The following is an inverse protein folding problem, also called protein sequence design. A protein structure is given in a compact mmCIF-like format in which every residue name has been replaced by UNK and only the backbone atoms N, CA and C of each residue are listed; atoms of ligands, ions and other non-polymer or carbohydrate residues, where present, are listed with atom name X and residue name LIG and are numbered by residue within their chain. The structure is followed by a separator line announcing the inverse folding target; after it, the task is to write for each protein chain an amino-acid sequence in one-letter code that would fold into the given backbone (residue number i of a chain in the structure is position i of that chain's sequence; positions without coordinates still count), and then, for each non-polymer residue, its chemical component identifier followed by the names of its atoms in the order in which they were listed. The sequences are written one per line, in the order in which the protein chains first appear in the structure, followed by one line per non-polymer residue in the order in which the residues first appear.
data_IF_199549412514
#
_entry.id   IF_199549412514
#
_cell.length_a   1.000
_cell.length_b   1.000
_cell.length_c   1.000
_cell.angle_alpha   90.00
_cell.angle_beta   90.00
_cell.angle_gamma   90.00
#
_symmetry.space_group_name_H-M   'P 1'
#
loop_
_entity.id
_entity.type
_entity.pdbx_description
1 polymer ?
#
# COMPACT_ATOMS: atom_id res chain seq x y z
N UNK A 1 1.91 -18.81 -16.58
CA UNK A 1 2.29 -17.63 -15.97
C UNK A 1 3.59 -17.81 -15.83
N UNK A 2 4.29 -17.01 -16.58
CA UNK A 2 5.75 -16.74 -16.99
C UNK A 2 6.33 -15.28 -17.49
N UNK A 3 5.57 -14.87 -17.21
CA UNK A 3 5.94 -13.00 -17.41
C UNK A 3 5.82 -11.99 -16.54
N UNK A 4 5.99 -12.34 -15.30
CA UNK A 4 6.03 -11.55 -14.11
C UNK A 4 7.41 -11.45 -13.79
N UNK A 5 7.90 -12.95 -13.89
CA UNK A 5 9.44 -12.74 -12.85
C UNK A 5 10.10 -11.97 -13.82
N UNK A 6 10.31 -12.16 -14.89
CA UNK A 6 11.52 -11.42 -16.05
C UNK A 6 11.24 -9.62 -15.85
N UNK A 7 10.28 -9.24 -15.47
CA UNK A 7 10.57 -7.57 -15.49
C UNK A 7 10.86 -6.96 -14.27
N UNK A 8 10.64 -7.79 -12.71
CA UNK A 8 11.40 -7.73 -11.98
C UNK A 8 13.08 -7.94 -11.68
N UNK A 9 13.24 -8.89 -12.65
CA UNK A 9 14.75 -9.55 -12.47
C UNK A 9 15.27 -7.97 -13.47
N UNK A 10 15.03 -8.04 -14.83
CA UNK A 10 15.52 -6.43 -15.33
C UNK A 10 15.73 -5.63 -14.74
N UNK A 11 14.47 -4.73 -13.85
CA UNK A 11 14.75 -3.69 -13.15
C UNK A 11 15.70 -3.82 -12.14
N UNK A 12 15.97 -5.28 -11.27
CA UNK A 12 16.69 -5.16 -9.86
C UNK A 12 18.12 -5.46 -10.46
N UNK A 13 18.52 -6.32 -11.87
CA UNK A 13 19.49 -5.88 -12.61
C UNK A 13 20.31 -4.58 -13.25
N UNK A 14 19.29 -3.79 -13.72
CA UNK A 14 19.61 -2.50 -13.91
C UNK A 14 19.93 -1.47 -12.59
N UNK A 15 19.20 -1.27 -11.02
CA UNK A 15 19.69 -1.03 -10.23
C UNK A 15 21.19 -1.34 -9.77
N UNK A 16 21.10 -2.51 -9.73
CA UNK A 16 22.37 -3.35 -9.51
C UNK A 16 23.70 -2.77 -10.18
N UNK A 17 23.33 -2.98 -11.44
CA UNK A 17 24.62 -2.02 -12.14
C UNK A 17 25.00 -0.68 -12.24
N UNK A 18 23.61 0.01 -12.05
CA UNK A 18 24.32 1.18 -11.79
C UNK A 18 24.80 1.70 -10.34
N UNK A 19 24.36 0.40 -9.22
CA UNK A 19 24.87 0.75 -7.58
C UNK A 19 26.30 -0.13 -7.85
N UNK A 20 26.79 -0.73 -8.94
CA UNK A 20 27.78 -1.75 -8.73
C UNK A 20 29.10 -0.53 -9.85
N UNK A 21 28.84 0.25 -10.40
CA UNK A 21 29.14 1.00 -11.52
C UNK A 21 30.03 1.98 -10.03
N UNK A 22 30.13 1.98 -9.36
CA UNK A 22 31.25 2.56 -8.25
C UNK A 22 30.91 4.30 -8.31
N UNK A 23 29.14 5.04 -8.97
CA UNK A 23 29.47 6.49 -9.46
C UNK A 23 28.80 6.89 -8.35
N UNK A 24 29.49 6.66 -6.48
CA UNK A 24 28.52 7.32 -5.74
C UNK A 24 27.96 8.56 -5.53
N UNK A 25 28.46 9.82 -6.49
CA UNK A 25 28.55 11.03 -6.73
C UNK A 25 26.83 11.05 -7.40
N UNK A 26 27.22 10.25 -8.46
CA UNK A 26 25.73 10.49 -9.36
C UNK A 26 24.36 9.63 -8.59
N UNK A 27 24.51 9.11 -7.79
CA UNK A 27 23.70 8.00 -6.82
C UNK A 27 23.03 8.74 -5.57
N UNK A 28 24.34 9.70 -4.58
CA UNK A 28 23.99 10.25 -3.91
C UNK A 28 22.82 11.05 -3.88
N UNK A 29 22.39 11.46 -2.22
CA UNK A 29 21.17 12.42 -2.61
C UNK A 29 22.06 13.79 -2.15
N UNK A 30 21.67 14.66 -2.95
CA UNK A 30 22.55 16.27 -2.84
C UNK A 30 22.37 16.91 -1.10
N UNK A 31 21.60 16.27 -0.57
CA UNK A 31 21.89 16.35 1.23
C UNK A 31 22.53 15.41 1.78
N UNK A 32 23.10 14.24 1.02
CA UNK A 32 23.94 13.72 2.02
C UNK A 32 25.41 13.63 1.41
N UNK A 33 25.37 14.61 0.09
CA UNK A 33 27.01 15.16 -0.01
C UNK A 33 27.48 15.98 1.34
N UNK A 34 28.99 15.13 1.58
CA UNK A 34 29.65 15.67 2.68
C UNK A 34 29.21 15.16 4.22
N UNK A 35 28.45 14.43 4.05
CA UNK A 35 27.76 13.66 5.14
C UNK A 35 28.67 12.49 6.12
N UNK A 36 28.84 11.80 5.22
CA UNK A 36 30.20 10.53 4.96
C UNK A 36 30.99 10.77 4.32
N UNK A 37 32.45 9.92 5.36
CA UNK A 37 33.54 9.96 4.24
C UNK A 37 33.85 9.11 3.34
N UNK A 38 34.72 8.64 2.34
CA UNK A 38 34.93 7.45 1.29
C UNK A 38 35.01 6.54 1.78
N UNK A 39 35.63 6.05 2.84
CA UNK A 39 35.43 4.94 3.46
C UNK A 39 34.10 4.82 3.81
N UNK A 40 33.30 5.64 4.41
CA UNK A 40 31.73 5.04 5.39
C UNK A 40 30.85 5.28 3.92
N UNK A 41 30.95 5.90 2.83
CA UNK A 41 30.18 5.72 1.81
C UNK A 41 30.65 4.68 0.65
N UNK A 42 31.59 4.17 0.77
CA UNK A 42 31.66 2.91 0.05
C UNK A 42 31.27 1.85 0.83
N UNK A 43 31.58 1.64 2.45
CA UNK A 43 30.56 0.72 2.77
C UNK A 43 29.39 0.40 3.00
N UNK A 44 28.29 1.89 2.73
CA UNK A 44 27.13 1.71 2.61
C UNK A 44 26.97 1.35 1.44
N UNK A 45 27.75 1.45 -0.05
CA UNK A 45 26.98 1.19 -1.36
C UNK A 45 27.33 -0.27 -1.14
N UNK A 46 28.51 -1.14 -0.69
CA UNK A 46 28.90 -2.31 -0.62
C UNK A 46 27.82 -3.19 0.21
N UNK A 47 26.98 -2.07 1.02
CA UNK A 47 25.80 -3.24 2.04
C UNK A 47 24.94 -2.86 0.98
N UNK A 48 24.18 -1.99 0.16
CA UNK A 48 23.13 -1.44 -0.57
C UNK A 48 23.46 -2.82 -1.37
N UNK A 49 24.10 -3.34 -2.12
CA UNK A 49 24.63 -3.77 -3.29
C UNK A 49 23.80 -5.50 -2.82
N UNK A 50 24.36 -5.78 -1.53
CA UNK A 50 24.62 -7.27 -1.03
C UNK A 50 22.55 -7.10 -0.60
N UNK A 51 22.06 -5.88 -0.04
CA UNK A 51 20.47 -6.15 0.15
C UNK A 51 19.66 -6.50 -1.23
N UNK A 52 20.54 -6.20 -2.72
CA UNK A 52 19.41 -6.84 -3.91
C UNK A 52 20.33 -7.98 -4.24
N UNK A 53 20.28 -9.21 -3.67
CA UNK A 53 21.20 -9.94 -4.41
C UNK A 53 20.30 -10.69 -5.44
N UNK A 54 20.79 -11.55 -6.79
CA UNK A 54 20.06 -12.19 -7.93
C UNK A 54 19.33 -13.89 -7.12
N UNK A 55 20.30 -14.09 -5.98
CA UNK A 55 19.40 -14.92 -5.11
C UNK A 55 19.29 -14.77 -4.02
N UNK A 56 18.24 -14.93 -3.04
CA UNK A 56 17.27 -15.08 -1.87
C UNK A 56 18.59 -15.03 -0.58
N UNK A 57 19.50 -16.36 -0.60
CA UNK A 57 19.73 -16.97 0.46
C UNK A 57 21.84 -15.75 0.53
N UNK A 58 21.92 -15.15 -0.62
CA UNK A 58 22.82 -14.01 -0.73
C UNK A 58 22.62 -12.89 0.52
N UNK A 59 21.51 -12.52 0.72
CA UNK A 59 20.77 -11.24 1.11
C UNK A 59 21.79 -11.33 2.30
N UNK A 60 21.53 -10.05 2.83
CA UNK A 60 22.05 -10.33 4.42
C UNK A 60 20.75 -10.29 5.61
N UNK A 61 21.68 -10.87 6.61
CA UNK A 61 20.50 -10.80 7.49
C UNK A 61 20.22 -9.74 8.31
N UNK A 62 19.21 -9.15 8.97
CA UNK A 62 18.81 -7.97 9.52
C UNK A 62 19.97 -7.55 10.83
N UNK A 63 20.53 -8.27 11.66
CA UNK A 63 21.87 -8.21 12.10
C UNK A 63 22.83 -7.61 11.67
N UNK A 64 23.55 -8.16 10.55
CA UNK A 64 24.98 -7.79 9.89
C UNK A 64 24.30 -6.41 9.05
N UNK A 65 22.93 -6.10 9.09
CA UNK A 65 22.62 -4.56 7.85
C UNK A 65 22.85 -3.92 9.23
N UNK A 66 22.30 -3.96 10.39
CA UNK A 66 22.52 -3.25 11.93
C UNK A 66 23.88 -3.20 12.55
N UNK A 67 24.37 -4.20 12.71
CA UNK A 67 25.65 -4.20 13.07
C UNK A 67 26.84 -3.30 11.78
N UNK A 68 26.71 -3.13 10.75
CA UNK A 68 27.41 -3.04 9.29
C UNK A 68 27.02 -0.93 9.65
N UNK A 69 25.80 -0.83 10.15
CA UNK A 69 25.29 0.83 10.24
C UNK A 69 25.46 1.15 11.48
N UNK A 70 25.52 0.79 12.38
CA UNK A 70 25.82 0.96 13.82
C UNK A 70 27.01 1.82 14.19
N UNK A 71 27.82 1.50 13.43
CA UNK A 71 29.61 2.42 13.74
C UNK A 71 29.47 3.58 12.62
N UNK A 72 28.35 3.54 11.73
CA UNK A 72 27.86 4.63 10.25
C UNK A 72 27.38 5.63 11.41
N UNK A 73 26.27 5.61 12.36
CA UNK A 73 25.73 6.43 13.25
C UNK A 73 26.63 7.08 13.54
N UNK A 74 27.11 8.45 12.90
CA UNK A 74 27.98 9.76 13.57
C UNK A 74 27.00 10.44 14.55
N UNK A 75 25.61 10.54 13.95
CA UNK A 75 24.44 11.69 14.99
C UNK A 75 24.22 11.08 16.18
N UNK A 76 23.90 11.84 17.19
CA UNK A 76 23.34 11.21 17.90
C UNK A 76 21.59 10.81 18.29
N UNK A 77 21.29 9.64 18.44
CA UNK A 77 20.33 9.19 18.07
C UNK A 77 18.85 10.04 18.56
N UNK A 78 19.16 11.01 18.79
CA UNK A 78 17.62 12.64 18.78
C UNK A 78 16.88 11.64 18.11
N UNK A 79 15.53 11.64 19.22
CA UNK A 79 14.47 11.51 18.43
C UNK A 79 13.77 12.02 17.48
N UNK A 80 12.68 11.43 16.83
CA UNK A 80 12.81 12.20 15.39
C UNK A 80 11.71 13.47 14.92
N UNK A 81 11.31 13.40 16.42
CA UNK A 81 10.23 15.13 16.44
C UNK A 81 11.09 16.19 16.72
N UNK A 82 12.41 15.38 17.63
CA UNK A 82 13.59 16.62 18.14
C UNK A 82 14.82 16.80 16.74
N UNK A 83 14.99 15.86 15.83
CA UNK A 83 15.50 16.44 14.67
C UNK A 83 14.50 17.08 13.73
N UNK A 84 13.58 16.77 13.51
CA UNK A 84 12.45 17.59 12.47
C UNK A 84 11.70 18.88 13.19
N UNK A 85 12.62 19.10 14.33
CA UNK A 85 12.37 20.81 14.78
C UNK A 85 10.34 20.76 15.15
N UNK A 86 10.07 19.43 15.45
CA UNK A 86 9.05 19.05 15.91
C UNK A 86 8.44 19.19 17.09
N UNK A 87 7.87 20.33 17.82
CA UNK A 87 8.01 21.33 19.51
C UNK A 87 7.60 19.20 19.61
N UNK A 88 7.66 18.76 21.07
CA UNK A 88 6.89 17.90 21.68
C UNK A 88 5.78 18.14 21.84
N UNK A 89 4.94 17.13 21.23
CA UNK A 89 3.56 16.99 21.77
C UNK A 89 3.02 17.09 23.01
N UNK A 90 3.45 18.40 23.72
CA UNK A 90 2.57 19.05 24.39
C UNK A 90 1.13 18.98 23.52
N UNK A 91 -0.01 18.13 24.25
CA UNK A 91 -0.98 18.07 23.86
C UNK A 91 -1.68 19.57 23.28
N UNK A 92 -1.74 19.60 22.40
CA UNK A 92 -1.94 20.46 21.36
C UNK A 92 -3.17 20.98 21.82
N UNK A 93 -3.67 22.81 21.96
CA UNK A 93 -4.35 23.17 22.68
C UNK A 93 -5.57 22.50 21.37
N UNK A 94 -6.67 22.85 21.66
CA UNK A 94 -7.69 21.72 21.01
C UNK A 94 -7.90 22.44 19.69
N UNK A 95 -7.51 21.33 18.99
CA UNK A 95 -7.49 22.04 17.09
C UNK A 95 -8.85 22.18 17.20
N UNK A 96 -9.04 23.38 16.39
CA UNK A 96 -10.93 23.29 16.03
C UNK A 96 -11.03 22.30 15.52
N UNK A 97 -11.93 21.54 16.09
CA UNK A 97 -12.42 19.95 15.96
C UNK A 97 -12.56 20.26 14.23
N UNK A 98 -11.72 19.33 13.69
CA UNK A 98 -11.61 19.31 12.24
C UNK A 98 -13.00 18.00 11.82
N UNK A 99 -13.79 19.07 11.14
CA UNK A 99 -14.83 19.17 10.92
C UNK A 99 -14.80 17.26 10.17
N UNK A 100 -14.87 16.27 10.69
CA UNK A 100 -14.98 15.01 10.08
C UNK A 100 -15.95 14.62 9.46
N UNK A 101 -15.96 14.55 7.97
CA UNK A 101 -16.14 13.97 6.57
C UNK A 101 -17.62 13.07 7.37
N UNK A 102 -18.60 12.62 7.05
CA UNK A 102 -19.79 11.99 7.40
C UNK A 102 -19.43 10.29 7.99
N UNK A 103 -18.37 10.05 6.82
CA UNK A 103 -17.75 8.60 7.17
C UNK A 103 -16.52 8.49 7.98
N UNK A 104 -15.87 9.52 8.31
CA UNK A 104 -14.93 9.97 9.42
C UNK A 104 -15.36 9.74 10.84
N UNK A 105 -16.93 10.83 10.88
CA UNK A 105 -17.95 10.07 12.01
C UNK A 105 -18.18 9.20 11.98
N UNK A 106 -19.02 8.52 11.39
CA UNK A 106 -19.30 6.73 11.03
C UNK A 106 -18.70 6.18 12.02
N UNK A 107 -17.20 6.40 11.64
CA UNK A 107 -16.23 5.55 11.11
C UNK A 107 -15.34 5.47 12.80
N UNK A 108 -15.80 6.66 13.56
CA UNK A 108 -14.77 7.31 14.92
C UNK A 108 -15.84 6.14 15.61
N UNK A 109 -17.08 6.69 15.86
CA UNK A 109 -17.89 5.62 16.35
C UNK A 109 -18.19 4.54 16.68
N UNK A 110 -17.76 3.40 15.41
CA UNK A 110 -17.82 2.85 14.89
C UNK A 110 -19.17 2.01 14.49
N UNK A 111 -20.04 3.25 13.80
CA UNK A 111 -21.58 2.94 13.67
C UNK A 111 -21.38 2.21 11.84
N UNK A 112 -21.47 1.27 12.28
CA UNK A 112 -21.21 0.11 11.21
C UNK A 112 -22.76 0.15 10.17
N UNK A 113 -23.74 0.69 11.03
CA UNK A 113 -24.58 1.21 10.33
C UNK A 113 -24.89 2.53 9.23
N UNK A 114 -24.66 3.74 9.71
CA UNK A 114 -23.97 4.83 9.30
C UNK A 114 -22.97 4.14 8.38
N UNK A 115 -22.01 3.84 8.27
CA UNK A 115 -20.94 3.35 7.37
C UNK A 115 -21.66 2.59 6.27
N UNK A 116 -23.01 1.41 6.53
CA UNK A 116 -23.36 1.32 5.42
C UNK A 116 -24.60 1.96 4.74
N UNK A 117 -24.78 3.10 5.28
CA UNK A 117 -25.93 3.63 4.52
C UNK A 117 -25.18 5.15 3.82
N UNK A 118 -23.86 5.36 4.28
CA UNK A 118 -22.78 6.12 3.75
C UNK A 118 -22.52 5.22 2.07
N UNK A 119 -21.74 4.60 2.31
CA UNK A 119 -20.96 3.54 1.04
C UNK A 119 -22.34 2.90 -0.13
N UNK A 120 -23.62 3.04 0.50
CA UNK A 120 -24.75 2.87 -0.59
C UNK A 120 -24.80 4.17 -1.41
N UNK A 121 -24.75 4.93 -0.81
CA UNK A 121 -24.70 6.41 -1.37
C UNK A 121 -23.89 6.81 -2.19
N UNK A 122 -22.43 6.57 -1.85
CA UNK A 122 -21.38 7.44 -2.24
C UNK A 122 -20.90 6.74 -3.65
N UNK A 123 -21.99 5.71 -4.19
CA UNK A 123 -21.73 4.56 -5.83
C UNK A 123 -20.56 4.50 -5.66
N UNK A 124 -20.06 4.59 -7.01
CA UNK A 124 -18.37 4.59 -7.33
C UNK A 124 -17.60 5.76 -8.33
N UNK A 125 -18.19 6.85 -6.88
CA UNK A 125 -17.78 8.09 -7.31
C UNK A 125 -15.95 8.31 -7.13
N UNK A 126 -15.28 7.60 -5.84
CA UNK A 126 -14.02 7.62 -5.62
C UNK A 126 -13.48 6.51 -6.24
N UNK A 127 -13.31 5.95 -7.08
CA UNK A 127 -13.03 4.74 -8.06
C UNK A 127 -12.59 5.57 -9.51
N UNK A 128 -12.38 6.73 -9.22
CA UNK A 128 -12.26 7.76 -10.35
C UNK A 128 -10.90 7.42 -10.78
N UNK A 129 -10.76 6.61 -11.94
CA UNK A 129 -9.55 5.77 -12.70
C UNK A 129 -9.37 4.67 -13.11
N UNK A 130 -10.60 3.94 -12.67
CA UNK A 130 -10.81 2.75 -13.55
C UNK A 130 -11.70 2.69 -13.80
N UNK A 131 -11.77 3.93 -14.75
CA UNK A 131 -13.15 3.62 -15.62
C UNK A 131 -12.70 3.91 -17.00
N UNK A 132 -11.67 3.98 -17.43
CA UNK A 132 -11.24 3.50 -18.88
C UNK A 132 -11.22 2.02 -19.70
N UNK A 133 -12.23 1.91 -19.89
CA UNK A 133 -12.54 0.29 -20.57
C UNK A 133 -13.71 0.07 -21.27
N UNK A 134 -12.86 0.75 -22.55
CA UNK A 134 -13.69 1.24 -23.48
C UNK A 134 -13.66 0.43 -24.64
N UNK A 135 -12.44 -0.92 -24.45
CA UNK A 135 -12.15 -1.57 -25.56
C UNK A 135 -12.42 -2.99 -25.02
N UNK A 136 -11.90 -3.07 -23.43
CA UNK A 136 -11.95 -5.04 -22.59
C UNK A 136 -13.27 -5.16 -22.70
N UNK A 137 -14.31 -4.51 -22.47
CA UNK A 137 -16.03 -4.91 -22.00
C UNK A 137 -16.49 -6.04 -22.83
N UNK A 138 -15.92 -6.40 -24.08
CA UNK A 138 -16.75 -7.18 -25.13
C UNK A 138 -15.96 -8.58 -24.39
N UNK A 139 -14.93 -9.13 -23.50
CA UNK A 139 -14.87 -10.29 -23.61
C UNK A 139 -15.86 -10.67 -22.38
N UNK A 140 -16.53 -12.09 -22.56
CA UNK A 140 -17.17 -12.92 -21.61
C UNK A 140 -17.08 -13.09 -20.14
N UNK A 141 -15.77 -13.00 -19.34
CA UNK A 141 -15.05 -12.99 -18.71
C UNK A 141 -15.63 -11.42 -17.65
N UNK A 142 -15.06 -10.49 -18.76
CA UNK A 142 -15.32 -9.06 -17.94
C UNK A 142 -16.95 -9.08 -18.15
N UNK A 143 -18.08 -8.95 -18.50
CA UNK A 143 -19.63 -9.27 -18.37
C UNK A 143 -19.43 -10.08 -17.06
N UNK A 144 -19.11 -11.01 -17.02
CA UNK A 144 -19.45 -12.10 -15.91
C UNK A 144 -18.97 -11.52 -15.09
N UNK A 145 -18.23 -10.95 -14.73
CA UNK A 145 -17.47 -9.64 -13.74
C UNK A 145 -18.39 -8.87 -13.51
N UNK A 146 -18.86 -7.95 -14.15
CA UNK A 146 -19.54 -7.05 -14.41
C UNK A 146 -21.14 -7.25 -13.78
N UNK A 147 -21.52 -8.34 -14.17
CA UNK A 147 -22.84 -9.06 -13.38
C UNK A 147 -22.60 -9.19 -12.06
N UNK A 148 -21.21 -10.09 -11.52
CA UNK A 148 -21.35 -10.63 -10.57
C UNK A 148 -21.49 -9.05 -9.65
N UNK A 149 -20.83 -8.08 -9.80
CA UNK A 149 -20.66 -6.59 -9.42
C UNK A 149 -22.15 -6.30 -8.66
N UNK A 150 -22.77 -6.02 -9.96
CA UNK A 150 -24.32 -5.87 -9.84
C UNK A 150 -24.94 -6.30 -9.22
N UNK A 151 -24.93 -7.88 -8.78
CA UNK A 151 -25.80 -8.76 -7.95
C UNK A 151 -25.03 -8.51 -6.52
N UNK A 152 -23.70 -8.17 -6.41
CA UNK A 152 -22.97 -8.00 -4.91
C UNK A 152 -23.68 -6.17 -4.19
N UNK A 153 -24.26 -5.49 -5.27
CA UNK A 153 -24.29 -4.24 -5.24
C UNK A 153 -26.01 -4.62 -4.60
N UNK A 154 -26.85 -4.69 -5.69
CA UNK A 154 -28.02 -5.14 -4.98
C UNK A 154 -27.94 -5.94 -3.55
N UNK A 155 -27.63 -7.19 -3.11
CA UNK A 155 -27.63 -7.96 -2.08
C UNK A 155 -26.63 -7.08 -0.92
N UNK A 156 -25.61 -6.25 -1.61
CA UNK A 156 -25.30 -5.20 -0.63
C UNK A 156 -26.08 -3.82 -0.06
N UNK A 157 -26.96 -3.61 -0.60
CA UNK A 157 -28.15 -2.51 -0.43
C UNK A 157 -29.22 -2.82 0.37
N UNK A 158 -29.79 -4.58 -0.16
CA UNK A 158 -30.70 -4.86 0.62
C UNK A 158 -30.42 -5.98 2.32
N UNK A 159 -29.11 -5.91 2.35
CA UNK A 159 -28.42 -6.17 3.64
C UNK A 159 -28.29 -7.64 3.91
N UNK A 160 -28.18 -8.61 2.46
CA UNK A 160 -27.67 -9.70 2.22
C UNK A 160 -26.56 -9.52 2.22
N UNK A 161 -25.97 -9.52 3.47
CA UNK A 161 -23.90 -9.62 3.32
C UNK A 161 -23.73 -10.53 2.71
N UNK A 162 -23.88 -11.59 3.07
CA UNK A 162 -23.44 -12.88 2.94
C UNK A 162 -23.32 -13.12 1.62
N UNK A 163 -24.51 -13.01 0.56
CA UNK A 163 -24.96 -13.06 -1.19
C UNK A 163 -23.62 -11.41 -1.29
N UNK A 164 -23.56 -10.70 -0.96
CA UNK A 164 -22.52 -9.90 -0.89
C UNK A 164 -21.00 -9.85 -0.68
N UNK A 165 -20.93 -10.89 0.01
CA UNK A 165 -19.45 -11.06 0.33
C UNK A 165 -18.83 -12.00 -0.92
N UNK A 166 -19.53 -13.04 -1.24
CA UNK A 166 -19.57 -14.08 -2.15
C UNK A 166 -19.06 -13.45 -4.02
N UNK A 167 -20.15 -12.48 -3.58
CA UNK A 167 -20.14 -11.76 -5.21
C UNK A 167 -18.89 -11.11 -5.32
N UNK A 168 -18.54 -10.26 -4.46
CA UNK A 168 -17.52 -9.40 -4.38
C UNK A 168 -15.66 -10.21 -4.19
N UNK A 169 -16.21 -11.22 -3.61
CA UNK A 169 -14.72 -12.03 -3.64
C UNK A 169 -14.75 -12.69 -5.34
N UNK A 170 -15.69 -13.06 -5.35
CA UNK A 170 -15.57 -13.63 -6.99
C UNK A 170 -15.51 -12.96 -7.98
N UNK A 171 -15.41 -11.41 -7.85
CA UNK A 171 -15.05 -10.37 -8.53
C UNK A 171 -13.42 -10.05 -8.73
N UNK A 172 -13.14 -10.36 -7.02
CA UNK A 172 -11.94 -9.78 -7.18
C UNK A 172 -10.76 -11.21 -7.46
N UNK A 173 -11.24 -12.15 -7.70
CA UNK A 173 -10.18 -13.65 -8.28
C UNK A 173 -10.40 -13.78 -9.23
N UNK A 174 -10.72 -12.58 -10.55
CA UNK A 174 -10.88 -13.03 -12.15
C UNK A 174 -9.41 -12.20 -12.44
N UNK A 175 -8.88 -13.00 -12.86
CA UNK A 175 -7.73 -12.56 -13.60
C UNK A 175 -7.74 -11.65 -14.72
N UNK A 176 -8.67 -10.65 -14.73
CA UNK A 176 -8.92 -10.21 -16.13
C UNK A 176 -8.32 -8.71 -16.80
N UNK A 177 -7.54 -8.42 -15.42
CA UNK A 177 -6.47 -6.83 -15.63
C UNK A 177 -7.51 -6.59 -13.98
N UNK A 178 -6.39 -6.34 -13.23
CA UNK A 178 -6.54 -5.79 -11.80
C UNK A 178 -7.70 -4.76 -11.81
N UNK A 179 -8.53 -4.39 -11.88
CA UNK A 179 -9.79 -3.27 -11.49
C UNK A 179 -10.10 -3.70 -9.78
N UNK A 180 -9.03 -3.16 -9.13
CA UNK A 180 -9.36 -3.76 -7.69
C UNK A 180 -10.04 -1.47 -7.27
N UNK A 181 -11.80 -2.15 -7.40
CA UNK A 181 -12.38 -1.09 -6.97
C UNK A 181 -12.18 -0.85 -5.81
N UNK A 182 -11.34 -0.04 -4.81
CA UNK A 182 -11.79 0.75 -3.80
C UNK A 182 -13.28 0.69 -2.66
N UNK A 183 -14.19 0.99 -3.54
CA UNK A 183 -16.03 0.51 -3.40
C UNK A 183 -16.22 -0.58 -3.13
N UNK A 184 -15.56 -1.52 -4.21
CA UNK A 184 -15.75 -2.80 -3.79
C UNK A 184 -15.26 -3.41 -2.61
N UNK A 185 -14.09 -3.12 -2.45
CA UNK A 185 -13.21 -3.50 -1.01
C UNK A 185 -13.48 -3.39 0.20
N UNK A 186 -14.22 -2.29 0.34
CA UNK A 186 -15.12 -1.44 1.60
C UNK A 186 -16.03 -1.81 1.56
N UNK A 187 -16.87 -2.25 0.28
CA UNK A 187 -18.41 -3.12 1.08
C UNK A 187 -18.13 -4.10 1.26
N UNK A 188 -17.02 -5.01 0.70
CA UNK A 188 -16.62 -6.55 0.99
C UNK A 188 -16.24 -6.45 2.50
N UNK A 189 -15.20 -5.58 3.17
CA UNK A 189 -14.99 -5.32 4.64
C UNK A 189 -16.08 -5.09 5.23
N UNK A 190 -16.94 -4.47 5.25
CA UNK A 190 -18.02 -4.26 5.71
C UNK A 190 -18.98 -5.00 6.17
N UNK A 191 -19.12 -5.64 4.98
CA UNK A 191 -19.99 -6.89 5.47
C UNK A 191 -19.22 -8.23 6.12
N UNK A 192 -18.21 -8.18 6.18
CA UNK A 192 -17.94 -9.56 6.94
C UNK A 192 -17.78 -8.92 8.33
N UNK A 193 -17.29 -7.33 8.95
CA UNK A 193 -17.91 -6.87 10.47
C UNK A 193 -19.44 -6.94 10.61
N UNK A 194 -20.36 -6.80 9.59
CA UNK A 194 -21.67 -7.01 9.78
C UNK A 194 -22.08 -8.40 9.77
N UNK A 195 -21.12 -9.37 9.54
CA UNK A 195 -21.19 -10.99 9.58
C UNK A 195 -20.61 -11.00 10.48
N UNK A 196 -19.75 -10.19 11.87
CA UNK A 196 -19.01 -10.92 12.93
C UNK A 196 -18.06 -11.57 12.66
N UNK A 197 -17.39 -11.00 11.77
CA UNK A 197 -15.74 -11.71 10.93
C UNK A 197 -14.98 -10.93 10.58
N UNK A 198 -14.05 -10.17 11.92
CA UNK A 198 -13.42 -9.10 11.69
C UNK A 198 -12.52 -9.71 10.90
N UNK A 199 -11.65 -11.09 11.48
CA UNK A 199 -10.16 -11.28 10.84
C UNK A 199 -10.46 -11.52 9.24
N UNK A 200 -11.51 -11.93 8.74
CA UNK A 200 -12.39 -11.77 7.26
C UNK A 200 -12.03 -10.61 6.45
N UNK A 201 -12.06 -9.32 7.02
CA UNK A 201 -12.66 -8.27 6.73
C UNK A 201 -11.24 -7.50 6.03
N UNK A 202 -9.94 -8.42 6.19
CA UNK A 202 -8.89 -7.39 5.97
C UNK A 202 -8.37 -7.99 4.47
#
# INVERSE_FOLDING_TARGET
MKLTYTSSAYTNVQALDMIRSKNMILLTDSQLEGNFSTEQSTVLINLASRCFPYEPREQPNLKNVVDTLAPLQTKPEVASHVMLGIAKHEQAPPTPQRHLSPTGEACSRMDLRAIHQILVKTHYRDDEGTNELSFQEWTQPMRDTLEARKRGDFAFHDRDFKTAIDCYTQEMFIDVGTMVSPTVYARRSLCYLLCDQPDAAL
#
